data_IF_787603087727
#
_entry.id   IF_787603087727
#
_cell.length_a   1.000
_cell.length_b   1.000
_cell.length_c   1.000
_cell.angle_alpha   90.00
_cell.angle_beta   90.00
_cell.angle_gamma   90.00
#
_symmetry.space_group_name_H-M   'P 1'
#
loop_
_entity.id
_entity.type
_entity.pdbx_description
1 polymer ?
#
# COMPACT_ATOMS: atom_id res chain seq x y z
N UNK A 1 109.74 -16.15 5.47
CA UNK A 1 108.49 -15.41 5.49
C UNK A 1 107.62 -15.57 4.87
N UNK A 2 106.20 -16.19 5.15
CA UNK A 2 105.60 -16.51 4.01
C UNK A 2 104.21 -15.55 4.27
N UNK A 3 103.99 -14.80 3.25
CA UNK A 3 102.56 -13.94 2.20
C UNK A 3 101.65 -15.06 2.68
N UNK A 4 100.11 -14.17 3.30
CA UNK A 4 99.00 -14.31 3.75
C UNK A 4 98.21 -13.12 3.05
N UNK A 5 97.38 -13.23 1.78
CA UNK A 5 96.16 -12.04 1.81
C UNK A 5 94.93 -12.76 2.47
N UNK A 6 94.73 -12.01 2.80
CA UNK A 6 93.09 -12.30 3.26
C UNK A 6 92.15 -11.25 3.00
N UNK A 7 90.74 -11.51 2.13
CA UNK A 7 90.02 -10.56 2.06
C UNK A 7 88.91 -10.32 2.74
N UNK A 8 89.00 -9.20 2.59
CA UNK A 8 87.68 -8.58 3.99
C UNK A 8 86.28 -8.51 3.39
N UNK A 9 85.32 -9.76 3.08
CA UNK A 9 84.41 -9.53 2.60
C UNK A 9 83.12 -8.45 3.57
N UNK A 10 82.88 -7.45 2.49
CA UNK A 10 81.60 -6.77 3.18
C UNK A 10 80.73 -7.42 3.53
N UNK A 11 80.14 -7.76 4.58
CA UNK A 11 78.24 -7.82 5.04
C UNK A 11 77.68 -6.92 5.05
N UNK A 12 77.00 -6.39 4.55
CA UNK A 12 75.80 -5.47 4.53
C UNK A 12 74.83 -5.72 5.14
N UNK A 13 74.63 -5.86 6.58
CA UNK A 13 73.33 -6.00 7.30
C UNK A 13 72.00 -4.79 7.04
N UNK A 14 71.09 -5.65 6.29
CA UNK A 14 70.19 -4.76 5.79
C UNK A 14 69.51 -4.87 7.41
N UNK A 15 69.19 -4.34 8.02
CA UNK A 15 68.23 -4.06 9.43
C UNK A 15 66.68 -3.64 8.88
N UNK A 16 66.12 -4.96 8.95
CA UNK A 16 64.67 -4.96 8.34
C UNK A 16 64.10 -5.10 9.63
N UNK A 17 63.52 -3.33 10.03
CA UNK A 17 63.07 -3.33 11.36
C UNK A 17 60.98 -3.82 10.89
N UNK A 18 60.87 -4.72 11.20
CA UNK A 18 59.60 -5.57 11.33
C UNK A 18 58.62 -4.66 12.63
N UNK A 19 57.82 -3.64 11.77
CA UNK A 19 57.05 -3.10 12.62
C UNK A 19 55.95 -3.87 12.84
N UNK A 20 55.67 -5.39 13.32
CA UNK A 20 54.18 -6.06 13.50
C UNK A 20 53.65 -4.75 14.54
N UNK A 21 52.54 -4.34 13.56
CA UNK A 21 51.43 -3.47 14.13
C UNK A 21 50.61 -4.84 14.64
N UNK A 22 50.44 -5.48 16.23
CA UNK A 22 48.93 -5.93 15.84
C UNK A 22 48.06 -5.04 16.33
N UNK A 23 47.45 -4.72 15.49
CA UNK A 23 45.91 -4.28 15.01
C UNK A 23 44.79 -5.43 15.89
N UNK A 24 45.27 -4.77 17.46
CA UNK A 24 44.07 -5.96 18.17
C UNK A 24 42.83 -5.73 18.13
N UNK A 25 42.16 -5.51 16.50
CA UNK A 25 40.63 -5.96 16.61
C UNK A 25 40.19 -7.46 17.34
N UNK A 26 40.04 -7.03 18.53
CA UNK A 26 39.32 -7.63 19.06
C UNK A 26 37.88 -7.23 18.99
N UNK A 27 37.37 -7.71 17.93
CA UNK A 27 36.32 -8.10 17.92
C UNK A 27 35.85 -9.20 18.75
N UNK A 28 35.09 -8.73 19.76
CA UNK A 28 34.07 -9.50 20.55
C UNK A 28 32.87 -10.23 19.45
N UNK A 29 33.34 -11.61 19.84
CA UNK A 29 32.18 -12.13 18.44
C UNK A 29 30.77 -12.50 19.88
N UNK A 30 30.06 -11.52 19.80
CA UNK A 30 29.35 -11.88 20.74
C UNK A 30 28.15 -12.69 19.74
N UNK A 31 27.47 -13.95 21.39
CA UNK A 31 26.94 -15.01 20.31
C UNK A 31 25.42 -14.16 19.32
N UNK A 32 25.08 -14.69 18.62
CA UNK A 32 24.17 -13.94 17.96
C UNK A 32 22.86 -14.98 17.89
N UNK A 33 21.76 -14.92 17.78
CA UNK A 33 20.44 -15.68 17.43
C UNK A 33 19.52 -14.93 16.43
N UNK A 34 19.51 -15.71 15.28
CA UNK A 34 18.75 -15.06 14.21
C UNK A 34 17.88 -15.99 13.89
N UNK A 35 16.22 -15.84 13.83
CA UNK A 35 14.58 -16.25 13.71
C UNK A 35 14.19 -15.84 12.63
N UNK A 36 13.00 -15.89 11.81
CA UNK A 36 11.90 -15.27 11.85
C UNK A 36 10.95 -15.56 12.09
N UNK A 37 10.07 -14.94 12.28
CA UNK A 37 8.28 -14.40 12.71
C UNK A 37 7.24 -13.60 11.64
N UNK A 38 6.16 -13.98 11.86
CA UNK A 38 5.23 -13.55 10.98
C UNK A 38 3.89 -13.13 11.84
N UNK A 39 3.37 -11.34 11.25
CA UNK A 39 1.47 -11.67 11.82
C UNK A 39 0.66 -11.06 10.64
N UNK A 40 0.00 -11.42 10.95
CA UNK A 40 -1.50 -10.94 9.40
C UNK A 40 -2.50 -10.42 10.57
N UNK A 41 -3.02 -9.47 9.48
CA UNK A 41 -4.15 -9.17 9.97
C UNK A 41 -5.26 -8.36 8.92
N UNK A 42 -6.42 -8.87 8.72
CA UNK A 42 -7.49 -8.28 8.06
C UNK A 42 -7.94 -6.78 8.03
N UNK A 43 -7.90 -6.38 6.78
CA UNK A 43 -8.43 -4.95 6.77
C UNK A 43 -9.89 -4.90 5.77
N UNK A 44 -10.88 -4.33 6.78
CA UNK A 44 -12.37 -4.88 5.81
C UNK A 44 -12.55 -3.23 5.50
N UNK A 45 -12.81 -3.30 3.81
CA UNK A 45 -13.00 -2.01 3.82
C UNK A 45 -14.58 -1.92 3.56
N UNK A 46 -15.47 -0.83 3.45
CA UNK A 46 -17.16 -1.25 3.29
C UNK A 46 -17.67 0.39 2.47
N UNK A 47 -16.32 1.08 1.85
CA UNK A 47 -15.95 1.63 1.00
C UNK A 47 -15.62 1.33 -0.35
N UNK A 48 -16.65 1.70 -1.56
CA UNK A 48 -15.74 1.18 -3.06
C UNK A 48 -15.25 2.84 -3.48
N UNK A 49 -14.49 2.58 -4.35
CA UNK A 49 -14.02 3.80 -5.44
C UNK A 49 -14.76 3.66 -6.88
N UNK A 50 -15.32 4.37 -7.03
CA UNK A 50 -16.59 4.50 -8.20
C UNK A 50 -16.03 6.04 -8.69
N UNK A 51 -16.70 5.99 -10.00
CA UNK A 51 -16.21 6.77 -11.08
C UNK A 51 -17.55 7.42 -12.18
N UNK A 52 -18.09 8.48 -11.37
CA UNK A 52 -19.72 8.98 -12.07
C UNK A 52 -18.88 10.06 -13.52
N UNK A 53 -19.36 9.02 -14.82
CA UNK A 53 -19.01 10.39 -15.94
C UNK A 53 -20.49 10.79 -16.36
N UNK A 54 -20.38 12.73 -16.40
CA UNK A 54 -21.46 13.11 -16.67
C UNK A 54 -21.25 13.52 -17.93
N UNK A 55 -22.52 13.31 -19.09
CA UNK A 55 -22.11 14.11 -20.25
C UNK A 55 -23.42 14.65 -20.78
N UNK A 56 -22.50 16.35 -20.94
CA UNK A 56 -23.69 17.23 -20.81
C UNK A 56 -23.30 17.93 -22.82
N UNK A 57 -24.56 18.19 -23.37
CA UNK A 57 -24.41 19.23 -24.83
C UNK A 57 -25.01 20.36 -24.07
N UNK A 58 -24.02 21.55 -24.41
CA UNK A 58 -24.46 22.69 -24.14
C UNK A 58 -23.57 24.07 -24.73
N UNK A 59 -24.22 25.06 -24.81
CA UNK A 59 -23.84 26.35 -25.48
C UNK A 59 -22.37 26.92 -24.96
N UNK A 60 -21.72 28.24 -25.70
CA UNK A 60 -20.29 28.37 -25.30
C UNK A 60 -20.90 29.08 -24.04
N UNK A 61 -21.74 29.74 -23.34
CA UNK A 61 -22.35 30.74 -22.69
C UNK A 61 -22.34 30.17 -21.13
N UNK A 62 -22.72 28.44 -21.32
CA UNK A 62 -22.90 27.94 -20.01
C UNK A 62 -21.83 26.99 -20.13
N UNK A 63 -20.96 26.81 -20.96
CA UNK A 63 -20.37 25.64 -20.25
C UNK A 63 -19.23 25.80 -19.07
N UNK A 64 -19.18 26.90 -18.30
CA UNK A 64 -18.51 26.96 -17.01
C UNK A 64 -19.30 26.35 -15.90
N UNK A 65 -21.00 25.92 -16.35
CA UNK A 65 -21.63 25.79 -15.06
C UNK A 65 -21.88 24.19 -15.13
N UNK A 66 -21.62 23.39 -16.06
CA UNK A 66 -21.77 22.34 -16.43
C UNK A 66 -21.01 21.51 -14.88
N UNK A 67 -19.79 21.63 -15.01
CA UNK A 67 -18.95 20.57 -14.17
C UNK A 67 -19.91 21.37 -12.72
N UNK A 68 -20.24 22.62 -12.34
CA UNK A 68 -20.96 22.36 -10.81
C UNK A 68 -22.52 21.89 -10.95
N UNK A 69 -23.05 21.76 -12.21
CA UNK A 69 -24.34 21.44 -12.28
C UNK A 69 -23.84 19.76 -12.21
N UNK A 70 -23.25 18.81 -13.20
CA UNK A 70 -22.75 17.59 -12.77
C UNK A 70 -22.48 16.74 -11.25
N UNK A 71 -21.56 17.90 -10.65
CA UNK A 71 -20.92 17.98 -9.63
C UNK A 71 -22.29 18.22 -8.43
N UNK A 72 -23.17 19.21 -8.48
CA UNK A 72 -24.24 18.79 -7.75
C UNK A 72 -25.26 17.86 -7.46
N UNK A 73 -25.57 17.64 -8.90
CA UNK A 73 -26.20 16.76 -9.21
C UNK A 73 -26.47 15.31 -8.56
N UNK A 74 -25.04 14.60 -9.04
CA UNK A 74 -23.86 13.64 -7.98
C UNK A 74 -24.40 13.94 -6.51
N UNK A 75 -23.99 14.56 -6.29
CA UNK A 75 -23.64 15.20 -4.57
C UNK A 75 -25.39 15.18 -4.01
N UNK A 76 -26.42 15.54 -5.05
CA UNK A 76 -27.89 15.63 -4.40
C UNK A 76 -28.30 14.10 -4.01
N UNK A 77 -27.51 13.18 -4.93
CA UNK A 77 -27.96 11.92 -5.12
C UNK A 77 -27.39 11.38 -3.63
N UNK A 78 -25.72 11.17 -3.61
CA UNK A 78 -25.28 10.30 -2.85
C UNK A 78 -24.23 11.87 -2.06
N UNK A 79 -24.31 12.20 -0.92
CA UNK A 79 -23.27 12.96 -0.51
C UNK A 79 -22.31 12.24 -0.27
N UNK A 80 -20.61 12.77 -0.54
CA UNK A 80 -19.70 12.09 -0.67
C UNK A 80 -18.84 13.32 -0.91
N UNK A 81 -16.95 13.33 -0.72
CA UNK A 81 -16.63 14.13 -1.37
C UNK A 81 -16.10 13.76 -2.79
N UNK A 82 -16.61 13.98 -3.42
CA UNK A 82 -16.34 13.87 -5.24
C UNK A 82 -15.31 14.62 -5.73
N UNK A 83 -14.60 14.22 -6.16
CA UNK A 83 -13.42 15.14 -7.09
C UNK A 83 -13.35 14.73 -8.31
N UNK A 84 -13.10 16.16 -8.58
CA UNK A 84 -12.50 16.00 -10.32
C UNK A 84 -11.84 15.39 -11.02
N UNK A 85 -11.75 14.56 -11.62
CA UNK A 85 -10.47 13.67 -11.93
C UNK A 85 -10.18 14.42 -13.70
N UNK A 86 -10.97 14.49 -14.38
CA UNK A 86 -10.78 14.93 -15.58
C UNK A 86 -12.24 16.13 -16.28
N UNK A 87 -11.91 16.69 -17.28
CA UNK A 87 -12.98 17.77 -18.00
C UNK A 87 -12.34 17.85 -19.35
N UNK A 88 -13.27 17.31 -19.92
CA UNK A 88 -13.02 17.25 -22.01
C UNK A 88 -14.08 18.23 -22.36
N UNK A 89 -13.81 18.82 -23.25
CA UNK A 89 -14.77 19.46 -24.25
C UNK A 89 -14.11 18.89 -25.59
N UNK A 90 -15.72 18.95 -26.26
CA UNK A 90 -15.34 19.26 -27.79
C UNK A 90 -16.72 19.82 -28.47
N UNK A 91 -16.14 20.73 -29.34
CA UNK A 91 -17.46 21.28 -30.11
C UNK A 91 -17.37 20.92 -31.65
N UNK A 92 -18.96 20.65 -31.69
CA UNK A 92 -19.26 20.23 -33.38
C UNK A 92 -19.26 21.13 -34.00
N UNK A 93 -19.49 20.55 -35.52
CA UNK A 93 -19.69 21.83 -36.35
C UNK A 93 -21.05 22.22 -36.69
N UNK A 94 -22.12 22.03 -35.64
CA UNK A 94 -23.36 23.19 -35.10
C UNK A 94 -22.77 23.84 -34.37
N UNK A 95 -21.91 24.22 -33.71
CA UNK A 95 -21.80 25.02 -32.39
C UNK A 95 -21.79 24.71 -31.07
N UNK A 96 -22.30 23.37 -31.00
CA UNK A 96 -22.58 22.66 -29.66
C UNK A 96 -21.52 22.68 -29.27
N UNK A 97 -21.15 22.04 -28.02
CA UNK A 97 -20.09 22.22 -27.15
C UNK A 97 -20.50 20.72 -25.96
N UNK A 98 -19.93 19.81 -26.69
CA UNK A 98 -19.77 18.58 -25.39
C UNK A 98 -19.54 18.22 -24.40
N UNK A 99 -19.53 18.46 -23.28
CA UNK A 99 -18.80 18.49 -21.93
C UNK A 99 -18.66 17.03 -21.25
N UNK A 100 -17.51 16.41 -21.41
CA UNK A 100 -17.47 15.35 -20.15
C UNK A 100 -17.05 15.22 -19.11
N UNK A 101 -17.55 15.09 -17.90
CA UNK A 101 -16.87 15.32 -16.91
C UNK A 101 -16.83 13.66 -15.84
N UNK A 102 -15.73 13.92 -15.32
CA UNK A 102 -15.31 12.66 -14.53
C UNK A 102 -14.75 13.24 -13.24
N UNK A 103 -15.74 12.23 -12.42
CA UNK A 103 -15.62 12.37 -10.97
C UNK A 103 -15.83 11.36 -10.32
N UNK A 104 -14.60 10.99 -9.12
CA UNK A 104 -14.77 10.19 -8.20
C UNK A 104 -14.74 10.43 -6.56
N UNK A 105 -15.06 9.37 -6.13
CA UNK A 105 -15.58 9.39 -4.74
C UNK A 105 -15.95 7.94 -4.23
N UNK A 106 -14.91 7.95 -2.64
CA UNK A 106 -15.57 6.64 -2.19
C UNK A 106 -16.56 6.28 -1.17
N UNK A 107 -17.37 5.66 -1.84
CA UNK A 107 -18.94 5.92 -1.27
C UNK A 107 -19.69 4.43 -0.78
N UNK A 108 -20.06 4.18 0.05
CA UNK A 108 -20.83 2.70 0.21
C UNK A 108 -21.55 1.92 -0.90
N UNK A 109 -21.55 0.72 -0.81
CA UNK A 109 -22.85 -0.23 -1.71
C UNK A 109 -24.24 0.48 -1.98
N UNK A 110 -24.46 0.69 -0.30
CA UNK A 110 -25.83 1.41 -0.67
C UNK A 110 -25.48 2.62 -0.81
N UNK A 111 -25.16 3.54 -1.14
CA UNK A 111 -25.11 4.88 -2.26
C UNK A 111 -24.31 3.87 -3.58
N UNK A 112 -23.52 3.19 -4.13
CA UNK A 112 -24.15 2.76 -5.20
C UNK A 112 -24.60 2.68 -5.89
N UNK A 113 -25.67 1.41 -5.27
CA UNK A 113 -27.07 1.12 -5.32
C UNK A 113 -27.94 2.39 -5.62
N UNK A 114 -28.00 3.22 -5.02
CA UNK A 114 -29.15 4.71 -4.98
C UNK A 114 -28.31 5.49 -6.28
N UNK A 115 -27.22 5.46 -6.50
CA UNK A 115 -26.61 6.31 -8.09
C UNK A 115 -26.98 5.36 -9.01
N UNK A 116 -26.87 4.35 -9.07
CA UNK A 116 -27.41 3.06 -10.09
C UNK A 116 -28.91 3.41 -10.39
N UNK A 117 -29.76 3.27 -9.30
CA UNK A 117 -31.09 3.40 -9.66
C UNK A 117 -31.74 4.80 -10.06
N UNK A 118 -30.84 6.17 -9.68
CA UNK A 118 -31.00 7.32 -10.32
C UNK A 118 -31.05 7.92 -11.35
N UNK A 119 -29.94 7.18 -11.93
CA UNK A 119 -29.43 7.26 -13.43
C UNK A 119 -30.38 5.88 -14.16
N UNK A 120 -30.84 5.48 -13.93
CA UNK A 120 -31.36 4.38 -14.73
C UNK A 120 -33.04 5.11 -14.60
N UNK A 121 -33.47 5.84 -14.03
CA UNK A 121 -34.54 6.74 -14.01
C UNK A 121 -33.82 7.93 -14.65
N UNK A 122 -33.04 8.75 -15.41
CA UNK A 122 -32.77 9.80 -15.73
C UNK A 122 -33.61 9.81 -16.41
N UNK A 123 -34.08 11.37 -16.35
CA UNK A 123 -34.34 12.34 -18.03
C UNK A 123 -33.48 12.36 -19.26
N UNK A 124 -33.67 11.39 -20.00
CA UNK A 124 -32.66 11.35 -20.95
C UNK A 124 -32.28 12.06 -22.07
N UNK A 125 -33.83 13.09 -22.18
CA UNK A 125 -34.43 14.78 -23.33
C UNK A 125 -33.42 15.41 -22.37
N UNK A 126 -33.06 15.59 -21.02
CA UNK A 126 -31.98 17.04 -20.76
C UNK A 126 -30.92 17.22 -21.06
N UNK A 127 -30.56 16.82 -21.95
CA UNK A 127 -28.98 16.90 -22.73
C UNK A 127 -28.14 16.70 -21.88
N UNK A 128 -29.03 15.90 -20.82
CA UNK A 128 -27.33 15.76 -19.57
C UNK A 128 -27.87 13.86 -19.58
N UNK A 129 -26.58 13.21 -18.91
CA UNK A 129 -26.71 11.67 -18.81
C UNK A 129 -25.34 11.60 -18.27
N UNK A 130 -25.89 10.84 -16.72
CA UNK A 130 -24.64 9.98 -15.73
C UNK A 130 -24.89 8.53 -15.66
N UNK A 131 -23.69 8.23 -15.93
CA UNK A 131 -23.49 6.88 -15.57
C UNK A 131 -22.08 6.85 -14.86
N UNK A 132 -22.45 5.22 -14.02
CA UNK A 132 -21.24 4.89 -12.73
C UNK A 132 -20.54 3.97 -13.32
N UNK A 133 -19.45 3.66 -12.61
CA UNK A 133 -18.38 2.96 -13.16
C UNK A 133 -18.01 2.00 -12.21
N UNK A 134 -17.51 1.06 -11.34
CA UNK A 134 -16.78 1.04 -10.39
C UNK A 134 -15.39 1.02 -10.58
N UNK A 135 -14.55 1.35 -9.77
CA UNK A 135 -13.26 1.40 -10.54
C UNK A 135 -12.34 0.32 -9.10
N UNK A 136 -12.35 0.55 -7.95
CA UNK A 136 -11.81 -0.74 -7.18
C UNK A 136 -12.53 -0.75 -5.97
N UNK A 137 -12.85 -2.19 -5.63
CA UNK A 137 -13.15 -2.27 -3.77
C UNK A 137 -12.28 -2.95 -3.08
N UNK A 138 -10.85 -2.72 -2.84
CA UNK A 138 -9.92 -2.77 -2.13
C UNK A 138 -9.89 -1.73 -0.88
N UNK A 139 -9.81 -1.97 0.07
CA UNK A 139 -9.47 -0.96 0.97
C UNK A 139 -8.49 -0.03 0.53
N UNK A 140 -8.69 1.58 0.97
CA UNK A 140 -7.97 2.67 0.99
C UNK A 140 -6.29 2.15 1.25
N UNK A 141 -5.14 3.37 0.56
CA UNK A 141 -4.13 2.36 0.71
C UNK A 141 -3.71 2.81 2.04
N UNK A 142 -4.17 4.32 2.69
CA UNK A 142 -3.70 4.58 4.24
C UNK A 142 -4.19 3.59 5.13
N UNK A 143 -5.66 2.95 4.78
CA UNK A 143 -5.88 1.62 5.64
C UNK A 143 -4.94 0.57 5.81
N UNK A 144 -4.59 -0.03 4.81
CA UNK A 144 -3.70 -1.00 4.22
C UNK A 144 -1.95 -0.15 5.42
N UNK A 145 -1.91 0.84 5.07
CA UNK A 145 -0.72 1.21 5.57
C UNK A 145 -0.54 1.27 7.11
N UNK A 146 -1.52 1.72 7.65
CA UNK A 146 -2.04 2.16 9.31
C UNK A 146 -1.98 0.48 9.74
N UNK A 147 -2.90 -0.77 8.89
CA UNK A 147 -2.54 -2.41 9.67
C UNK A 147 -1.33 -2.44 9.75
N UNK A 148 -0.28 -2.30 8.33
CA UNK A 148 0.85 -2.76 8.49
C UNK A 148 2.13 -2.48 9.58
N UNK A 149 1.38 -0.91 9.62
CA UNK A 149 1.99 -0.69 11.11
C UNK A 149 2.12 -0.94 12.59
N UNK A 150 0.45 -1.08 12.60
CA UNK A 150 -0.04 -1.97 14.04
C UNK A 150 0.71 -3.48 14.27
N UNK A 151 0.62 -3.98 12.21
CA UNK A 151 1.65 -5.31 12.61
C UNK A 151 2.83 -5.27 13.43
N UNK A 152 3.40 -4.60 12.46
CA UNK A 152 4.89 -3.62 12.75
C UNK A 152 5.51 -3.76 14.56
N UNK A 153 4.35 -3.16 14.76
CA UNK A 153 4.39 -2.99 16.66
C UNK A 153 4.06 -3.68 17.40
N UNK A 154 3.02 -4.90 16.84
CA UNK A 154 2.80 -5.98 17.28
C UNK A 154 3.99 -7.27 17.07
N UNK A 155 4.81 -7.15 15.99
CA UNK A 155 5.69 -7.79 15.92
C UNK A 155 7.25 -7.81 16.91
N UNK A 156 6.76 -6.14 17.21
CA UNK A 156 7.93 -6.15 17.89
C UNK A 156 7.77 -6.25 19.05
N UNK A 157 6.43 -6.10 19.57
CA UNK A 157 6.37 -6.39 21.09
C UNK A 157 6.32 -7.98 21.58
N UNK A 158 5.57 -8.95 20.47
CA UNK A 158 5.70 -10.45 20.45
C UNK A 158 6.81 -11.00 20.52
N UNK A 159 8.16 -10.27 19.97
CA UNK A 159 9.68 -9.93 19.92
C UNK A 159 10.19 -9.97 21.03
N UNK A 160 9.65 -8.75 21.88
CA UNK A 160 10.01 -8.55 23.00
C UNK A 160 10.14 -9.71 24.06
N UNK A 161 8.51 -9.74 24.47
CA UNK A 161 8.18 -10.97 25.33
C UNK A 161 8.85 -12.26 24.97
N UNK A 162 8.83 -12.59 23.66
CA UNK A 162 9.36 -13.93 23.44
C UNK A 162 11.19 -13.58 24.11
N UNK A 163 11.72 -12.96 24.24
CA UNK A 163 12.88 -12.52 24.05
C UNK A 163 13.27 -12.49 25.99
N UNK A 164 12.41 -11.87 26.62
CA UNK A 164 12.30 -11.93 27.64
C UNK A 164 12.20 -12.67 28.54
N UNK A 165 11.10 -13.67 28.05
CA UNK A 165 11.00 -15.03 28.65
C UNK A 165 11.95 -16.14 27.74
N UNK A 166 12.65 -15.66 26.82
CA UNK A 166 13.75 -16.97 26.73
C UNK A 166 14.73 -16.38 27.75
N UNK A 167 15.39 -15.48 27.54
CA UNK A 167 16.41 -15.18 28.72
C UNK A 167 16.20 -15.75 30.39
N UNK A 168 15.47 -15.53 30.59
CA UNK A 168 14.47 -16.35 31.86
C UNK A 168 14.79 -17.75 32.03
N UNK A 169 14.24 -18.24 31.09
CA UNK A 169 14.57 -19.40 30.66
C UNK A 169 15.46 -20.41 30.39
N UNK A 170 16.25 -19.58 29.85
CA UNK A 170 17.75 -20.35 29.56
C UNK A 170 18.94 -19.82 30.53
N UNK A 171 18.53 -18.48 30.87
CA UNK A 171 19.60 -17.69 32.27
C UNK A 171 20.81 -17.10 31.36
N UNK A 172 20.20 -16.68 30.18
CA UNK A 172 21.28 -15.38 29.33
C UNK A 172 20.90 -14.76 29.45
N UNK A 173 21.93 -13.76 28.40
CA UNK A 173 21.44 -11.96 28.82
C UNK A 173 21.58 -11.40 27.21
N UNK A 174 20.49 -11.98 26.11
CA UNK A 174 20.07 -11.74 25.13
C UNK A 174 19.77 -9.82 24.82
N UNK A 175 19.94 -9.08 24.15
CA UNK A 175 19.21 -8.02 23.38
C UNK A 175 18.79 -8.16 21.95
N UNK A 176 17.50 -7.53 21.86
CA UNK A 176 17.36 -7.32 20.17
C UNK A 176 18.37 -6.16 19.45
N UNK A 177 19.28 -6.78 18.86
CA UNK A 177 19.77 -5.70 17.61
C UNK A 177 19.66 -5.42 16.54
N UNK A 178 18.44 -6.14 16.21
CA UNK A 178 18.14 -5.59 15.15
C UNK A 178 16.84 -6.70 14.46
N UNK A 179 15.43 -5.95 14.24
CA UNK A 179 14.04 -6.27 13.49
C UNK A 179 14.34 -5.52 12.07
N UNK A 180 13.92 -6.78 11.30
CA UNK A 180 13.77 -6.31 9.67
C UNK A 180 12.58 -6.97 8.80
N UNK A 181 11.69 -5.69 9.09
CA UNK A 181 10.55 -6.35 8.57
C UNK A 181 10.54 -6.33 7.11
N UNK A 182 9.98 -7.25 6.33
CA UNK A 182 9.47 -7.74 5.11
C UNK A 182 7.96 -7.58 4.69
N UNK A 183 7.80 -6.54 3.86
CA UNK A 183 6.67 -6.83 3.18
C UNK A 183 5.93 -7.57 1.83
N UNK A 184 5.56 -8.81 2.54
CA UNK A 184 5.21 -9.75 1.44
C UNK A 184 4.20 -9.40 0.20
N UNK A 185 4.26 -8.64 -0.59
CA UNK A 185 4.22 -7.52 -1.42
C UNK A 185 2.80 -8.03 -2.31
N UNK A 186 2.60 -9.65 -2.00
CA UNK A 186 1.42 -10.04 -2.67
C UNK A 186 0.10 -10.23 -1.74
N UNK A 187 -0.62 -8.50 -1.69
CA UNK A 187 -1.90 -8.36 -1.25
C UNK A 187 -2.74 -8.64 -2.48
N UNK A 188 -3.07 -10.30 -2.23
CA UNK A 188 -4.79 -10.53 -3.42
C UNK A 188 -5.34 -9.82 -2.56
N UNK A 189 -6.39 -8.86 -3.39
CA UNK A 189 -8.41 -9.21 -2.63
C UNK A 189 -8.61 -10.22 -2.80
N UNK A 190 -9.18 -10.76 -1.82
CA UNK A 190 -10.47 -11.78 -2.26
C UNK A 190 -11.54 -11.57 -3.11
N UNK A 191 -11.63 -11.80 -4.25
CA UNK A 191 -12.38 -11.30 -5.32
C UNK A 191 -13.42 -11.87 -4.83
N UNK A 192 -14.26 -11.24 -4.45
CA UNK A 192 -15.75 -11.41 -4.36
C UNK A 192 -16.51 -10.79 -5.48
N UNK A 193 -15.56 -10.62 -6.45
CA UNK A 193 -15.95 -9.61 -7.41
C UNK A 193 -17.15 -10.89 -8.66
N UNK A 194 -16.59 -12.21 -8.21
CA UNK A 194 -18.00 -12.88 -8.95
C UNK A 194 -18.70 -13.14 -8.52
N UNK A 195 -19.03 -13.12 -6.96
CA UNK A 195 -20.00 -13.02 -6.29
C UNK A 195 -21.43 -11.85 -6.60
N UNK A 196 -20.33 -10.64 -7.06
CA UNK A 196 -21.20 -9.33 -6.63
C UNK A 196 -21.88 -9.30 -8.31
N UNK A 197 -21.44 -10.27 -9.60
CA UNK A 197 -21.88 -10.14 -10.73
C UNK A 197 -23.51 -10.81 -10.66
N UNK A 198 -22.71 -11.90 -10.03
CA UNK A 198 -23.81 -12.62 -10.27
C UNK A 198 -25.41 -12.57 -9.41
N UNK A 199 -24.73 -11.69 -8.05
CA UNK A 199 -26.18 -11.22 -7.77
C UNK A 199 -27.01 -10.03 -8.44
N UNK A 200 -25.96 -9.42 -8.90
CA UNK A 200 -26.85 -8.31 -10.09
C UNK A 200 -27.28 -8.78 -11.68
N UNK A 201 -27.21 -10.23 -11.62
CA UNK A 201 -27.56 -10.93 -13.11
C UNK A 201 -28.96 -11.50 -12.71
N UNK A 202 -29.22 -12.11 -11.37
CA UNK A 202 -30.55 -12.92 -11.10
C UNK A 202 -31.24 -12.05 -10.34
N UNK A 203 -32.61 -11.92 -11.13
CA UNK A 203 -34.17 -11.48 -10.91
C UNK A 203 -34.36 -9.80 -10.30
N UNK A 204 -34.38 -9.00 -10.64
CA UNK A 204 -35.14 -7.83 -10.38
C UNK A 204 -35.79 -8.05 -9.47
N UNK A 205 -36.63 -8.72 -8.54
CA UNK A 205 -37.10 -8.79 -7.34
C UNK A 205 -37.24 -9.28 -6.02
N UNK A 206 -35.73 -9.23 -5.70
CA UNK A 206 -35.55 -9.45 -4.55
C UNK A 206 -34.46 -8.09 -3.37
N UNK A 207 -35.04 -7.58 -2.52
CA UNK A 207 -34.60 -6.09 -2.45
C UNK A 207 -33.25 -6.54 -1.54
N UNK A 208 -32.66 -7.76 -1.18
CA UNK A 208 -31.79 -7.99 -0.26
C UNK A 208 -30.10 -8.14 -0.93
N UNK A 209 -29.86 -7.12 -1.28
CA UNK A 209 -28.55 -6.20 -1.81
C UNK A 209 -27.95 -6.23 -0.64
N UNK A 210 -27.17 -7.19 0.31
CA UNK A 210 -26.35 -7.33 1.42
C UNK A 210 -25.33 -6.66 0.82
N UNK A 211 -24.89 -5.67 1.70
CA UNK A 211 -23.30 -4.85 1.22
C UNK A 211 -22.03 -6.05 1.45
N UNK A 212 -21.16 -6.82 0.29
CA UNK A 212 -20.28 -7.15 -0.09
C UNK A 212 -19.47 -6.78 0.79
N UNK A 213 -18.73 -6.65 1.98
CA UNK A 213 -17.48 -6.45 2.36
C UNK A 213 -16.05 -6.87 1.75
N UNK A 214 -15.19 -5.84 1.25
CA UNK A 214 -14.18 -6.44 0.65
C UNK A 214 -13.62 -6.42 1.60
N UNK A 215 -12.91 -7.76 1.92
CA UNK A 215 -11.70 -7.91 2.92
C UNK A 215 -10.15 -8.16 2.49
N UNK A 216 -9.11 -7.37 2.92
CA UNK A 216 -7.58 -7.63 1.82
C UNK A 216 -6.85 -8.32 3.51
N UNK A 217 -6.26 -9.38 3.20
CA UNK A 217 -5.27 -9.70 4.30
C UNK A 217 -4.05 -9.70 4.10
N UNK A 218 -3.37 -8.92 5.24
CA UNK A 218 -2.11 -8.43 5.40
C UNK A 218 -1.56 -8.89 6.47
N UNK A 219 -0.06 -9.56 5.66
CA UNK A 219 1.32 -9.90 6.58
C UNK A 219 2.34 -9.25 6.54
N UNK A 220 3.14 -9.55 7.42
CA UNK A 220 4.25 -9.18 7.56
C UNK A 220 5.56 -9.46 8.64
N UNK A 221 6.61 -10.31 7.73
CA UNK A 221 7.39 -11.03 8.25
C UNK A 221 8.24 -10.15 8.58
N UNK A 222 8.98 -10.63 9.94
CA UNK A 222 10.24 -10.05 10.17
C UNK A 222 11.13 -11.05 10.36
N UNK A 223 12.37 -10.55 9.80
CA UNK A 223 13.78 -11.25 10.66
C UNK A 223 14.37 -10.94 11.74
N UNK A 224 14.60 -11.21 12.90
CA UNK A 224 15.11 -10.89 14.29
C UNK A 224 16.15 -11.19 14.35
N UNK A 225 17.14 -10.71 14.90
CA UNK A 225 18.47 -10.80 15.57
C UNK A 225 18.70 -10.34 16.97
N UNK A 226 18.93 -11.51 17.90
CA UNK A 226 19.19 -11.01 18.71
C UNK A 226 21.15 -11.19 18.92
N UNK A 227 21.61 -10.55 19.80
CA UNK A 227 22.89 -10.28 20.21
C UNK A 227 23.04 -10.36 22.14
N UNK A 228 24.00 -11.32 22.14
CA UNK A 228 24.57 -11.49 23.44
C UNK A 228 25.13 -10.12 24.32
N UNK A 229 24.67 -9.33 25.07
CA UNK A 229 25.67 -8.47 25.79
C UNK A 229 26.68 -9.28 26.71
#
# INVERSE_FOLDING_TARGET
MKKSIIPITLISIFATTSLAIACDNDYLDHNTIKYSTQAETTVKSDSILVQVTGYATTTLEKQNDVEKQISDNVNNIVKSEWKVKNIEQTTSNSGAINITVKLQARISQSDLNNLQRAFENQNKSSGMRLAVDVLDYNPPARDIQVAKQKLMIKLFNDTKDYLANFNKQTNSNYTIQSIQYIDVDNYQPRNNLELMKTAYSGDANSNSSNPVAVTQDINIKANVTFMEK
#
